data_IF_884468532666
#
_entry.id   IF_884468532666
#
_cell.length_a   1.000
_cell.length_b   1.000
_cell.length_c   1.000
_cell.angle_alpha   90.00
_cell.angle_beta   90.00
_cell.angle_gamma   90.00
#
_symmetry.space_group_name_H-M   'P 1'
#
loop_
_entity.id
_entity.type
_entity.pdbx_description
1 polymer ?
#
# COMPACT_ATOMS: atom_id res chain seq x y z
N UNK A 1 -9.69 4.27 -11.97
CA UNK A 1 -10.24 4.73 -10.86
C UNK A 1 -9.45 6.24 -10.78
N UNK A 2 -10.22 7.46 -10.37
CA UNK A 2 -9.32 9.09 -10.10
C UNK A 2 -8.88 9.22 -8.53
N UNK A 3 -8.12 10.34 -8.72
CA UNK A 3 -7.58 10.54 -7.34
C UNK A 3 -8.82 10.74 -6.33
N UNK A 4 -9.94 11.40 -7.18
CA UNK A 4 -11.10 11.85 -6.14
C UNK A 4 -12.16 10.78 -5.82
N UNK A 5 -11.94 9.93 -6.95
CA UNK A 5 -12.56 8.27 -6.22
C UNK A 5 -11.86 7.91 -5.06
N UNK A 6 -10.87 7.44 -5.30
CA UNK A 6 -9.62 7.19 -3.99
C UNK A 6 -9.96 7.71 -2.69
N UNK A 7 -10.09 9.30 -2.84
CA UNK A 7 -9.66 10.33 -1.74
C UNK A 7 -11.13 9.45 -0.86
N UNK A 8 -12.39 9.56 -1.74
CA UNK A 8 -13.76 8.82 -1.15
C UNK A 8 -13.79 7.71 -0.30
N UNK A 9 -13.31 7.10 -1.37
CA UNK A 9 -13.45 5.52 -0.92
C UNK A 9 -12.62 5.36 0.95
N UNK A 10 -11.24 6.18 0.78
CA UNK A 10 -10.27 6.08 2.01
C UNK A 10 -11.18 7.06 3.17
N UNK A 11 -12.06 8.40 2.36
CA UNK A 11 -12.26 8.52 3.82
C UNK A 11 -13.65 8.28 4.36
N UNK A 12 -15.08 7.73 3.17
CA UNK A 12 -15.82 6.99 3.89
C UNK A 12 -15.15 5.69 4.48
N UNK A 13 -14.33 5.07 4.18
CA UNK A 13 -13.66 3.80 4.89
C UNK A 13 -12.87 4.47 6.65
N UNK A 14 -12.12 5.30 6.88
CA UNK A 14 -11.58 5.71 7.92
C UNK A 14 -12.95 6.56 8.84
N UNK A 15 -13.77 6.34 8.16
CA UNK A 15 -15.03 7.35 9.47
C UNK A 15 -16.11 6.88 9.50
N UNK A 16 -16.09 5.12 8.69
CA UNK A 16 -17.31 4.63 9.31
C UNK A 16 -17.55 4.25 10.96
N UNK A 17 -17.85 4.59 11.48
CA UNK A 17 -18.41 4.55 12.73
C UNK A 17 -18.24 2.90 13.26
N UNK A 18 -19.38 2.34 12.14
CA UNK A 18 -19.87 1.29 12.29
C UNK A 18 -19.29 0.08 12.31
N UNK A 19 -17.92 0.24 11.26
CA UNK A 19 -16.66 -0.79 11.71
C UNK A 19 -15.39 -0.48 11.63
N UNK A 20 -15.17 0.14 13.04
CA UNK A 20 -13.81 0.79 13.21
C UNK A 20 -13.03 -0.38 13.55
N UNK A 21 -11.87 -0.47 12.78
CA UNK A 21 -10.52 -1.60 12.61
C UNK A 21 -11.11 -2.60 11.46
N UNK A 22 -12.08 -2.75 10.94
CA UNK A 22 -12.36 -3.60 9.83
C UNK A 22 -11.64 -3.57 8.49
N UNK A 23 -11.29 -2.65 8.38
CA UNK A 23 -10.29 -1.97 7.49
C UNK A 23 -8.79 -2.52 7.81
N UNK A 24 -7.96 -3.16 7.03
CA UNK A 24 -6.19 -4.25 7.25
C UNK A 24 -5.17 -2.93 7.43
N UNK A 25 -5.63 -1.89 8.36
CA UNK A 25 -4.83 -0.81 8.09
C UNK A 25 -3.09 -1.04 8.58
N UNK A 26 -2.81 -2.36 8.51
CA UNK A 26 -1.87 -2.63 9.43
C UNK A 26 -1.03 -3.85 7.82
N UNK A 27 -2.02 -4.39 6.64
CA UNK A 27 -1.58 -5.10 5.77
C UNK A 27 -0.59 -4.59 5.08
N UNK A 28 0.41 -5.45 4.51
CA UNK A 28 1.27 -4.86 3.40
C UNK A 28 0.81 -4.27 2.48
N UNK A 29 1.46 -2.87 2.04
CA UNK A 29 0.59 -2.33 1.03
C UNK A 29 2.05 -2.47 0.20
N UNK A 30 1.24 -3.34 -1.78
CA UNK A 30 1.96 -3.62 -2.51
C UNK A 30 1.64 -2.86 -3.69
N UNK A 31 2.73 -2.21 -4.84
CA UNK A 31 2.09 -2.15 -6.01
C UNK A 31 2.59 -3.10 -6.94
N UNK A 32 1.51 -3.36 -7.99
CA UNK A 32 1.51 -4.05 -8.94
C UNK A 32 2.73 -3.22 -10.55
N UNK A 33 3.47 -4.05 -10.63
CA UNK A 33 4.22 -3.52 -11.71
C UNK A 33 3.81 -4.48 -13.55
N UNK A 34 3.44 -3.71 -14.31
CA UNK A 34 3.19 -4.11 -15.46
C UNK A 34 4.14 -4.62 -16.17
N UNK A 35 5.22 -4.30 -15.97
CA UNK A 35 6.65 -4.68 -17.00
C UNK A 35 7.05 -6.20 -16.19
N UNK A 36 6.88 -6.25 -15.02
CA UNK A 36 7.63 -7.48 -14.51
C UNK A 36 6.67 -8.07 -14.36
N UNK A 37 4.86 -7.90 -14.46
CA UNK A 37 4.11 -8.85 -13.87
C UNK A 37 3.52 -9.43 -12.46
N UNK A 38 4.72 -8.35 -11.44
CA UNK A 38 4.65 -8.89 -9.89
C UNK A 38 4.56 -7.88 -9.20
N UNK A 39 4.28 -8.01 -7.73
CA UNK A 39 3.81 -7.16 -6.24
C UNK A 39 5.03 -6.93 -6.34
N UNK A 40 5.08 -5.30 -5.89
CA UNK A 40 6.21 -5.56 -4.60
C UNK A 40 6.18 -4.81 -3.40
N UNK A 41 6.57 -5.14 -2.48
CA UNK A 41 6.81 -4.18 -1.47
C UNK A 41 7.03 -2.52 -1.49
N UNK A 42 5.36 -1.87 -0.86
CA UNK A 42 5.82 -0.03 -1.08
C UNK A 42 5.24 0.22 0.23
N UNK A 43 6.27 1.37 0.49
CA UNK A 43 6.34 1.84 1.90
C UNK A 43 6.37 3.39 0.85
N UNK A 44 6.00 4.20 2.43
CA UNK A 44 6.30 5.87 2.57
C UNK A 44 7.42 6.04 3.01
N UNK A 45 8.59 6.83 2.65
CA UNK A 45 9.49 7.23 3.55
C UNK A 45 9.53 8.64 3.43
N UNK A 46 10.30 9.19 4.27
CA UNK A 46 10.38 10.68 4.18
C UNK A 46 11.98 10.58 3.80
N UNK A 47 12.79 11.16 2.56
CA UNK A 47 13.54 11.59 2.37
C UNK A 47 14.47 12.34 2.86
N UNK A 48 15.59 12.44 3.10
CA UNK A 48 16.31 12.88 3.53
C UNK A 48 16.25 14.16 3.17
N UNK A 49 16.68 14.70 2.06
CA UNK A 49 17.39 15.56 1.05
C UNK A 49 16.20 16.74 1.11
N UNK A 50 15.14 16.79 0.97
CA UNK A 50 13.74 17.24 0.93
C UNK A 50 12.19 17.35 1.91
N UNK A 51 12.37 16.73 2.77
CA UNK A 51 11.89 16.48 3.72
C UNK A 51 10.38 15.98 3.54
N UNK A 52 9.97 15.53 2.17
CA UNK A 52 9.04 15.11 1.70
C UNK A 52 8.30 13.70 1.87
N UNK A 53 7.03 13.61 2.04
CA UNK A 53 7.02 12.18 2.18
C UNK A 53 6.78 11.39 0.83
N UNK A 54 7.77 10.96 0.32
CA UNK A 54 7.74 9.57 -1.09
C UNK A 54 7.36 8.31 -1.07
N UNK A 55 6.49 7.88 -1.75
CA UNK A 55 6.54 6.55 -2.26
C UNK A 55 8.03 5.88 -2.47
N UNK A 56 7.87 4.75 -1.79
CA UNK A 56 9.28 4.26 -2.43
C UNK A 56 8.82 2.49 -2.40
N UNK A 57 9.24 2.22 -3.78
CA UNK A 57 9.28 1.04 -4.20
C UNK A 57 10.53 0.38 -4.24
N UNK A 58 10.37 -0.93 -3.41
CA UNK A 58 11.90 -1.81 -3.71
C UNK A 58 11.64 -2.48 -4.78
N UNK A 59 11.91 -2.53 -5.63
CA UNK A 59 11.88 -3.09 -6.83
C UNK A 59 12.86 -4.55 -6.82
N UNK A 60 13.96 -4.75 -5.98
CA UNK A 60 14.51 -5.42 -6.01
C UNK A 60 14.37 -6.66 -4.52
N UNK A 61 13.46 -6.27 -3.36
CA UNK A 61 13.02 -7.29 -2.91
C UNK A 61 12.23 -7.87 -3.70
N UNK A 62 12.28 -9.36 -4.05
CA UNK A 62 11.25 -9.92 -4.73
C UNK A 62 10.39 -10.20 -2.98
N UNK A 63 8.54 -10.49 -3.14
CA UNK A 63 7.85 -10.65 -1.81
C UNK A 63 8.23 -12.27 -1.59
N UNK A 64 8.61 -12.30 -0.44
CA UNK A 64 9.19 -14.00 -0.36
C UNK A 64 7.47 -14.63 -0.14
N UNK A 65 7.21 -15.62 -1.09
CA UNK A 65 6.05 -15.73 -1.09
C UNK A 65 6.12 -17.30 -0.09
N UNK A 66 5.15 -16.62 1.34
CA UNK A 66 5.02 -17.70 2.62
C UNK A 66 3.96 -18.75 1.88
N UNK A 67 4.39 -19.59 1.34
CA UNK A 67 3.79 -21.04 1.10
C UNK A 67 3.55 -21.15 2.44
N UNK A 68 2.22 -20.94 3.30
CA UNK A 68 1.78 -21.65 4.28
C UNK A 68 1.04 -23.02 3.65
N UNK A 69 2.22 -23.91 3.72
CA UNK A 69 1.46 -25.30 3.10
C UNK A 69 0.53 -25.83 4.41
N UNK A 70 -0.63 -26.65 3.68
CA UNK A 70 -1.89 -27.21 4.07
C UNK A 70 -1.60 -27.84 5.00
#
# INVERSE_FOLDING_TARGET
MTWLDLYNYLHERANDIKNPGSFPWQENVEVWDWETLDYYPTDFIQTPADQKISLAVDTYQKPEITNNGS
#
